data_IF_912462998882
#
_entry.id   IF_912462998882
#
_cell.length_a   1.000
_cell.length_b   1.000
_cell.length_c   1.000
_cell.angle_alpha   90.00
_cell.angle_beta   90.00
_cell.angle_gamma   90.00
#
_symmetry.space_group_name_H-M   'P 1'
#
loop_
_entity.id
_entity.type
_entity.pdbx_description
1 polymer ?
#
# COMPACT_ATOMS: atom_id res chain seq x y z
N UNK A 1 -5.18 13.03 3.25
CA UNK A 1 -3.81 12.75 3.39
C UNK A 1 -3.85 11.26 3.19
N UNK A 2 -4.42 10.39 3.45
CA UNK A 2 -4.61 8.87 3.19
C UNK A 2 -4.65 8.07 1.65
N UNK A 3 -4.79 9.15 0.67
CA UNK A 3 -4.60 8.56 -0.60
C UNK A 3 -3.31 8.82 -0.71
N UNK A 4 -2.11 9.15 -0.23
CA UNK A 4 -0.60 9.63 -0.24
C UNK A 4 0.45 8.24 0.15
N UNK A 5 -0.54 7.44 1.17
CA UNK A 5 -0.19 6.38 1.62
C UNK A 5 -0.36 5.03 0.97
N UNK A 6 -1.28 4.99 -0.18
CA UNK A 6 -1.88 4.50 -0.69
C UNK A 6 -1.00 3.48 -1.48
N UNK A 7 -0.30 1.94 -1.81
CA UNK A 7 0.66 1.02 -1.88
C UNK A 7 2.30 1.32 -1.51
N UNK A 8 2.19 1.87 -0.40
CA UNK A 8 3.38 1.83 0.37
C UNK A 8 3.35 1.33 1.74
N UNK A 9 2.14 1.55 2.54
CA UNK A 9 2.05 1.36 3.65
C UNK A 9 2.06 -0.47 4.02
N UNK A 10 1.72 -1.85 3.29
CA UNK A 10 1.70 -2.72 4.22
C UNK A 10 2.78 -3.07 4.97
N UNK A 11 1.77 -3.80 6.04
CA UNK A 11 0.87 -4.40 6.08
C UNK A 11 -0.22 -3.43 6.72
N UNK A 12 0.31 -2.34 6.98
CA UNK A 12 -0.38 -1.15 7.55
C UNK A 12 -1.71 -0.80 6.47
N UNK A 13 -2.49 -0.16 7.05
CA UNK A 13 -3.63 0.71 6.34
C UNK A 13 -3.28 1.78 5.71
N UNK A 14 -3.89 2.30 4.92
CA UNK A 14 -3.41 4.08 4.36
C UNK A 14 -3.96 4.83 5.04
N UNK A 15 -3.86 4.97 5.91
CA UNK A 15 -4.51 6.24 6.98
C UNK A 15 -4.32 7.99 7.18
N UNK A 16 -4.99 9.08 6.89
CA UNK A 16 -4.61 10.08 7.35
C UNK A 16 -5.18 10.77 8.21
N UNK A 17 -3.88 11.90 8.64
CA UNK A 17 -4.78 12.47 10.27
C UNK A 17 -4.48 13.76 9.77
N UNK A 18 -5.38 14.87 10.25
CA UNK A 18 -5.29 16.18 10.51
C UNK A 18 -5.11 16.88 12.02
N UNK A 19 -4.38 17.53 12.06
CA UNK A 19 -4.45 18.27 13.68
C UNK A 19 -4.64 20.11 13.67
N UNK A 20 -5.59 20.17 14.66
CA UNK A 20 -6.46 21.80 14.02
C UNK A 20 -6.76 21.97 15.68
N UNK A 21 -5.90 23.23 15.53
CA UNK A 21 -6.04 23.89 17.06
C UNK A 21 -6.98 25.17 16.73
N UNK A 22 -7.81 25.81 17.37
CA UNK A 22 -8.64 27.23 17.13
C UNK A 22 -8.50 27.53 15.60
N UNK A 23 -9.05 26.70 14.84
CA UNK A 23 -9.44 26.87 13.71
C UNK A 23 -8.20 26.88 12.63
N UNK A 24 -7.06 26.14 13.27
CA UNK A 24 -5.91 26.56 12.41
C UNK A 24 -5.60 25.00 12.09
N UNK A 25 -4.99 24.83 11.05
CA UNK A 25 -4.11 23.19 10.67
C UNK A 25 -3.04 23.55 11.25
N UNK A 26 -2.42 22.70 12.09
CA UNK A 26 -1.04 22.71 12.88
C UNK A 26 -0.71 21.97 11.94
N UNK A 27 -1.00 20.38 11.58
CA UNK A 27 -0.15 19.64 10.61
C UNK A 27 -1.34 18.50 10.32
N UNK A 28 -0.50 17.82 9.25
CA UNK A 28 -1.11 16.74 8.15
C UNK A 28 0.06 15.66 8.50
N UNK A 29 -0.83 14.30 8.68
CA UNK A 29 0.19 13.25 8.53
C UNK A 29 -0.45 11.78 7.85
N UNK A 30 -0.01 11.07 7.10
CA UNK A 30 -0.42 9.83 6.63
C UNK A 30 0.35 8.97 7.13
N UNK A 31 -0.13 7.74 7.09
CA UNK A 31 0.71 6.47 7.50
C UNK A 31 2.37 6.16 5.88
N UNK A 32 3.21 6.25 7.13
CA UNK A 32 4.33 6.40 6.56
C UNK A 32 4.98 4.74 5.73
N UNK A 33 5.92 5.00 4.26
CA UNK A 33 6.35 3.66 4.16
C UNK A 33 6.48 2.43 4.79
N UNK A 34 6.36 1.34 4.36
CA UNK A 34 6.41 0.21 5.37
C UNK A 34 5.46 0.27 6.54
N UNK A 35 4.32 1.29 6.53
CA UNK A 35 3.44 1.39 7.83
C UNK A 35 4.17 2.17 8.83
N UNK A 36 4.70 2.88 9.28
CA UNK A 36 5.42 3.49 10.40
C UNK A 36 5.94 4.98 9.90
N UNK A 37 6.29 5.56 10.66
CA UNK A 37 4.81 5.72 11.51
C UNK A 37 3.61 6.25 11.13
N UNK A 38 2.50 5.75 11.99
CA UNK A 38 1.12 5.98 11.42
C UNK A 38 1.21 7.25 11.42
N UNK A 39 0.14 7.57 10.60
CA UNK A 39 -0.55 8.87 10.56
C UNK A 39 -0.91 10.04 11.39
N UNK A 40 -1.01 9.39 12.26
CA UNK A 40 -1.49 10.60 13.54
C UNK A 40 -0.06 10.90 14.28
N UNK A 41 0.81 9.81 14.44
CA UNK A 41 2.30 10.08 14.89
C UNK A 41 2.89 11.05 14.03
N UNK A 42 3.04 10.81 12.85
CA UNK A 42 3.22 11.70 11.49
C UNK A 42 2.63 13.00 11.73
N UNK A 43 1.56 13.14 12.13
CA UNK A 43 1.15 14.70 12.17
C UNK A 43 1.89 15.39 13.24
N UNK A 44 1.74 14.50 14.36
CA UNK A 44 2.40 14.79 15.90
C UNK A 44 4.13 15.40 15.37
N UNK A 45 4.27 14.53 15.11
CA UNK A 45 5.91 14.82 14.96
C UNK A 45 6.11 16.05 14.18
N UNK A 46 5.32 16.62 13.07
CA UNK A 46 5.78 17.73 12.69
C UNK A 46 5.83 19.11 13.08
N UNK A 47 4.87 19.22 14.18
CA UNK A 47 4.76 19.99 15.24
C UNK A 47 6.00 20.40 15.78
N UNK A 48 6.59 21.31 16.14
CA UNK A 48 7.57 21.91 16.49
C UNK A 48 7.10 21.99 18.28
N UNK A 49 6.52 22.64 18.52
CA UNK A 49 5.79 22.75 20.22
C UNK A 49 5.09 22.25 20.36
N UNK A 50 5.34 21.04 21.20
CA UNK A 50 4.40 20.04 21.06
C UNK A 50 2.97 20.76 22.22
N UNK A 51 3.28 21.84 23.06
CA UNK A 51 2.46 22.71 23.81
C UNK A 51 1.07 22.60 23.38
N UNK A 52 1.39 23.28 21.71
CA UNK A 52 0.26 23.71 20.66
C UNK A 52 -0.93 22.45 21.00
N UNK A 53 -0.32 21.71 20.86
CA UNK A 53 -1.20 20.07 20.40
C UNK A 53 -2.12 20.08 21.69
N UNK A 54 -1.86 20.75 22.60
CA UNK A 54 -3.18 20.46 23.80
C UNK A 54 -4.29 21.52 23.71
N UNK A 55 -5.24 21.03 23.78
CA UNK A 55 -6.68 21.00 23.39
C UNK A 55 -6.83 21.31 22.24
N UNK A 56 -6.37 20.51 21.24
CA UNK A 56 -6.38 20.57 20.15
C UNK A 56 -6.96 19.28 18.88
N UNK A 57 -8.05 19.51 18.30
CA UNK A 57 -8.90 18.44 17.60
C UNK A 57 -8.14 17.67 16.60
N UNK A 58 -7.73 16.19 17.07
CA UNK A 58 -7.61 15.54 15.93
C UNK A 58 -8.65 14.65 15.04
N UNK A 59 -8.05 14.63 13.27
CA UNK A 59 -9.13 13.77 12.68
C UNK A 59 -8.14 13.05 12.24
N UNK A 60 -9.08 11.65 12.13
CA UNK A 60 -8.16 10.41 11.65
C UNK A 60 -9.32 10.04 10.24
N UNK A 61 -8.67 9.20 9.54
CA UNK A 61 -9.78 8.58 8.20
C UNK A 61 -9.86 7.40 8.80
N UNK A 62 -9.42 6.40 10.18
CA UNK A 62 -9.58 5.40 10.69
C UNK A 62 -9.21 5.30 12.53
N UNK A 63 -10.09 4.61 12.93
CA UNK A 63 -9.68 4.19 14.10
C UNK A 63 -7.84 4.43 14.79
N UNK A 64 -7.80 5.04 15.31
CA UNK A 64 -6.39 5.02 16.43
C UNK A 64 -5.98 4.14 16.85
N UNK A 65 -4.93 3.27 16.55
CA UNK A 65 -4.79 1.79 17.33
C UNK A 65 -4.50 1.70 18.78
N UNK A 66 -4.51 1.03 19.22
CA UNK A 66 -4.89 0.64 20.87
C UNK A 66 -4.17 -0.86 21.26
N UNK A 67 -3.24 -1.36 20.23
CA UNK A 67 -2.49 -2.41 20.34
C UNK A 67 -1.34 -1.84 20.64
N UNK A 68 -0.34 -2.66 21.29
CA UNK A 68 0.98 -2.69 20.85
C UNK A 68 1.62 -3.58 19.56
N UNK A 69 2.36 -3.32 18.34
CA UNK A 69 2.86 -3.57 17.39
C UNK A 69 4.20 -3.33 17.32
N UNK A 70 4.73 -2.70 16.01
CA UNK A 70 5.88 -2.49 15.73
C UNK A 70 6.33 -0.90 16.19
N UNK A 71 5.18 -0.17 16.63
CA UNK A 71 5.56 0.61 18.01
C UNK A 71 4.22 1.04 18.89
N UNK A 72 4.50 1.92 19.88
CA UNK A 72 3.46 2.08 20.63
C UNK A 72 2.43 2.23 20.40
N UNK A 73 1.15 1.84 21.20
CA UNK A 73 -0.35 2.63 20.51
C UNK A 73 -0.59 4.01 20.34
N UNK A 74 -0.80 4.25 18.95
CA UNK A 74 -1.56 5.55 18.68
C UNK A 74 -2.14 6.24 20.51
N UNK A 75 -3.34 6.13 20.65
CA UNK A 75 -4.12 5.73 21.23
C UNK A 75 -3.60 7.03 22.71
N UNK A 76 -2.74 6.02 23.56
CA UNK A 76 -1.24 6.70 24.14
C UNK A 76 -0.95 7.57 24.01
N UNK A 77 -0.59 7.91 23.24
CA UNK A 77 0.50 9.54 22.45
C UNK A 77 -0.66 10.57 22.65
N UNK A 78 -1.33 10.58 22.18
CA UNK A 78 -3.05 11.23 21.77
C UNK A 78 -3.61 11.70 23.27
N UNK A 79 -3.55 11.08 24.07
CA UNK A 79 -4.41 10.91 25.57
C UNK A 79 -2.59 11.70 26.78
N UNK A 80 -1.41 11.24 26.29
CA UNK A 80 -0.76 12.16 26.81
C UNK A 80 -0.57 13.55 26.28
N UNK A 81 -0.71 13.70 25.22
CA UNK A 81 -0.64 15.07 24.71
C UNK A 81 -2.19 15.94 24.78
N UNK A 82 -2.94 15.59 25.62
CA UNK A 82 -4.30 16.17 26.03
C UNK A 82 -4.99 16.42 25.33
N UNK A 83 -4.80 16.10 23.92
CA UNK A 83 -5.72 16.49 22.40
C UNK A 83 -7.95 16.69 23.26
N UNK A 84 -8.45 17.92 22.99
CA UNK A 84 -9.73 17.79 23.50
C UNK A 84 -10.70 16.90 22.11
N UNK A 85 -10.68 16.64 21.44
CA UNK A 85 -11.25 15.75 20.75
C UNK A 85 -10.51 15.07 19.48
N UNK A 86 -11.43 13.71 19.42
CA UNK A 86 -10.89 13.11 18.29
C UNK A 86 -11.74 12.95 17.63
N UNK A 87 -11.70 12.90 16.12
CA UNK A 87 -13.03 12.72 14.68
C UNK A 87 -12.54 11.61 14.18
N UNK A 88 -12.96 10.86 13.67
CA UNK A 88 -12.73 9.07 13.61
C UNK A 88 -14.08 9.09 12.37
N UNK A 89 -13.37 8.77 11.29
CA UNK A 89 -14.11 8.18 10.18
C UNK A 89 -14.83 7.22 10.51
N UNK A 90 -13.83 6.25 10.29
CA UNK A 90 -14.33 5.02 10.57
C UNK A 90 -13.91 4.17 11.41
N UNK A 91 -14.06 3.26 12.57
CA UNK A 91 -14.10 2.28 13.47
C UNK A 91 -13.25 1.17 12.55
N UNK A 92 -12.06 0.16 13.01
CA UNK A 92 -11.33 -0.81 12.45
C UNK A 92 -12.02 -1.52 13.10
N UNK A 93 -11.78 -2.63 11.62
CA UNK A 93 -12.73 -3.47 12.27
C UNK A 93 -12.05 -5.21 12.39
N UNK A 94 -10.68 -4.40 12.78
CA UNK A 94 -9.75 -5.39 13.20
C UNK A 94 -9.95 -5.41 14.72
N UNK A 95 -10.07 -7.09 14.88
CA UNK A 95 -10.59 -7.27 16.68
C UNK A 95 -9.44 -7.27 17.34
N UNK A 96 -8.37 -6.50 17.24
CA UNK A 96 -7.66 -6.33 18.32
C UNK A 96 -7.47 -4.87 18.45
N UNK A 97 -8.14 -3.59 17.24
CA UNK A 97 -8.51 -2.25 17.81
C UNK A 97 -9.94 -2.19 17.79
N UNK A 98 -11.19 -2.56 17.17
CA UNK A 98 -12.23 -2.66 17.66
C UNK A 98 -12.95 -1.97 18.44
N UNK A 99 -13.41 -0.45 18.50
CA UNK A 99 -13.74 0.28 19.52
C UNK A 99 -12.65 0.45 20.75
N UNK A 100 -11.76 -0.27 20.95
CA UNK A 100 -10.96 -0.41 22.26
C UNK A 100 -10.58 1.11 22.33
N UNK A 101 -10.19 1.65 21.44
CA UNK A 101 -9.41 3.16 21.15
C UNK A 101 -9.87 4.03 21.79
N UNK A 102 -11.57 3.60 21.29
CA UNK A 102 -12.93 4.82 21.79
C UNK A 102 -12.97 4.52 22.82
N UNK A 103 -13.05 3.48 23.04
CA UNK A 103 -13.26 3.17 24.69
C UNK A 103 -12.43 4.04 25.55
N UNK A 104 -11.02 3.70 25.33
CA UNK A 104 -10.02 4.17 25.83
C UNK A 104 -9.89 6.02 26.10
N UNK A 105 -10.41 6.14 24.65
CA UNK A 105 -9.76 7.91 24.33
C UNK A 105 -11.45 8.45 25.83
N UNK A 106 -12.54 7.81 25.15
CA UNK A 106 -13.35 8.76 26.65
C UNK A 106 -13.42 8.42 28.11
N UNK A 107 -12.92 7.68 28.36
CA UNK A 107 -12.28 7.19 29.94
C UNK A 107 -10.90 8.26 29.97
N UNK A 108 -10.41 8.42 29.41
CA UNK A 108 -9.33 9.98 29.40
C UNK A 108 -9.79 11.14 29.30
N UNK A 109 -11.10 11.16 29.28
CA UNK A 109 -12.08 12.45 28.89
C UNK A 109 -11.83 13.23 27.51
N UNK A 110 -11.46 13.11 26.61
CA UNK A 110 -11.43 13.14 24.93
C UNK A 110 -12.76 12.40 24.73
N UNK A 111 -13.04 13.58 23.74
CA UNK A 111 -14.39 13.69 23.21
C UNK A 111 -14.27 13.34 21.88
N UNK A 112 -15.15 11.85 21.94
CA UNK A 112 -14.97 10.91 20.81
C UNK A 112 -15.87 11.06 19.54
N UNK A 113 -15.89 11.69 18.24
CA UNK A 113 -16.55 11.68 16.88
C UNK A 113 -16.48 10.95 16.09
N UNK A 114 -17.71 9.81 15.64
CA UNK A 114 -17.41 8.69 14.07
C UNK A 114 -18.39 9.76 14.02
N UNK A 115 -17.92 9.94 12.73
CA UNK A 115 -18.12 10.92 11.44
C UNK A 115 -17.55 10.89 10.23
N UNK A 116 -18.25 10.02 9.11
CA UNK A 116 -18.27 9.52 7.96
C UNK A 116 -17.71 10.36 6.73
N UNK A 117 -16.26 10.97 6.23
CA UNK A 117 -15.77 11.71 6.05
C UNK A 117 -16.00 11.40 3.84
N UNK A 118 -16.64 10.65 3.72
CA UNK A 118 -17.31 10.52 2.26
C UNK A 118 -16.84 9.13 1.94
N UNK A 119 -17.63 8.55 0.91
CA UNK A 119 -17.10 7.41 0.09
C UNK A 119 -15.80 6.71 -0.26
N UNK A 120 -15.20 8.06 -0.79
CA UNK A 120 -13.58 7.22 -1.18
C UNK A 120 -12.48 6.90 0.10
N UNK A 121 -13.14 7.48 1.47
CA UNK A 121 -12.41 7.18 2.81
C UNK A 121 -12.96 5.79 2.91
N UNK A 122 -14.04 5.52 2.75
CA UNK A 122 -14.99 3.88 3.82
C UNK A 122 -14.29 3.03 2.53
N UNK A 123 -14.23 3.64 0.70
CA UNK A 123 -13.57 2.83 -0.70
C UNK A 123 -11.83 1.95 0.34
N UNK A 124 -11.27 2.80 0.53
CA UNK A 124 -10.14 2.73 0.93
C UNK A 124 -10.13 2.19 2.41
N UNK A 125 -10.37 1.70 3.22
CA UNK A 125 -10.73 1.18 4.65
C UNK A 125 -11.11 -0.25 4.38
N UNK A 126 -12.02 -0.54 3.07
CA UNK A 126 -12.76 -1.77 2.72
C UNK A 126 -11.87 -2.33 2.00
N UNK A 127 -10.94 -1.70 1.08
CA UNK A 127 -10.29 -2.93 0.65
C UNK A 127 -9.28 -3.69 1.69
N UNK A 128 -8.45 -2.58 2.58
CA UNK A 128 -7.67 -3.06 3.92
C UNK A 128 -8.64 -4.34 4.53
N UNK A 129 -9.78 -4.29 4.89
CA UNK A 129 -10.34 -4.49 5.90
C UNK A 129 -11.13 -5.68 5.15
N UNK A 130 -11.23 -5.65 4.00
CA UNK A 130 -11.13 -7.15 3.24
C UNK A 130 -10.26 -8.19 3.02
N UNK A 131 -9.09 -7.22 2.86
CA UNK A 131 -7.82 -8.32 2.63
C UNK A 131 -7.45 -8.88 4.25
N UNK A 132 -7.42 -8.56 5.27
CA UNK A 132 -7.56 -8.96 6.34
C UNK A 132 -8.81 -10.00 6.92
N UNK A 133 -10.19 -9.50 6.40
CA UNK A 133 -11.22 -10.51 6.81
C UNK A 133 -11.00 -11.85 6.26
N UNK A 134 -10.88 -11.92 4.54
CA UNK A 134 -10.77 -12.68 3.84
C UNK A 134 -9.09 -13.77 4.13
N UNK A 135 -8.66 -12.98 4.92
CA UNK A 135 -6.35 -13.00 4.47
C UNK A 135 -6.72 -13.75 2.51
N UNK A 136 -7.34 -12.70 1.74
CA UNK A 136 -6.90 -12.73 0.04
C UNK A 136 -6.44 -11.12 -0.04
N UNK A 137 -5.41 -11.14 -0.74
CA UNK A 137 -4.51 -9.66 -1.58
C UNK A 137 -5.85 -9.27 -2.48
N UNK A 138 -5.67 -7.67 -2.45
CA UNK A 138 -6.91 -7.22 -3.33
C UNK A 138 -6.21 -7.11 -4.94
N UNK A 139 -6.70 -8.06 -5.70
CA UNK A 139 -6.47 -8.00 -7.16
C UNK A 139 -6.93 -6.92 -7.91
N UNK A 140 -6.11 -6.20 -8.46
CA UNK A 140 -6.27 -5.40 -9.84
C UNK A 140 -5.81 -6.21 -10.81
N UNK A 141 -6.97 -6.34 -12.03
CA UNK A 141 -6.34 -7.00 -12.87
C UNK A 141 -6.36 -5.44 -14.18
N UNK A 142 -4.89 -5.48 -14.94
CA UNK A 142 -4.98 -4.66 -15.86
C UNK A 142 -4.93 -5.30 -17.57
N UNK A 143 -5.46 -4.67 -18.22
CA UNK A 143 -5.56 -5.55 -19.94
C UNK A 143 -5.09 -4.05 -20.45
N UNK A 144 -4.23 -4.25 -21.67
CA UNK A 144 -4.49 -3.33 -22.80
C UNK A 144 -4.99 -3.84 -24.09
N UNK A 145 -6.37 -3.33 -24.35
CA UNK A 145 -7.12 -4.12 -25.25
C UNK A 145 -7.27 -3.48 -26.41
N UNK A 146 -7.25 -3.23 -27.74
CA UNK A 146 -8.10 -2.82 -28.57
C UNK A 146 -9.88 -2.85 -28.44
N UNK A 147 -10.60 -1.91 -29.14
CA UNK A 147 -11.98 -2.04 -28.99
C UNK A 147 -12.60 -3.31 -29.28
N UNK A 148 -11.97 -3.79 -29.86
CA UNK A 148 -12.64 -5.42 -30.55
C UNK A 148 -12.16 -6.83 -29.67
N UNK A 149 -11.17 -6.09 -28.43
CA UNK A 149 -10.84 -6.94 -27.46
C UNK A 149 -9.67 -7.40 -27.65
N UNK A 150 -8.51 -7.28 -28.80
CA UNK A 150 -7.19 -7.86 -29.49
C UNK A 150 -6.04 -7.12 -28.73
N UNK A 151 -5.71 -8.10 -27.75
CA UNK A 151 -4.05 -7.73 -27.10
C UNK A 151 -2.57 -7.78 -28.04
N UNK A 152 -2.95 -7.95 -29.22
CA UNK A 152 -1.64 -7.77 -29.82
C UNK A 152 -2.27 -7.91 -31.56
N UNK A 153 -1.22 -8.00 -32.41
CA UNK A 153 -1.49 -8.25 -34.07
C UNK A 153 -1.54 -10.01 -33.77
N UNK A 154 -2.14 -10.58 -35.77
CA UNK A 154 -1.15 -12.48 -35.69
C UNK A 154 0.15 -12.22 -36.10
N UNK A 155 0.71 -11.12 -35.82
CA UNK A 155 2.23 -11.30 -35.88
C UNK A 155 2.75 -11.12 -34.63
N UNK A 156 1.90 -11.07 -33.41
CA UNK A 156 2.25 -10.49 -32.18
C UNK A 156 2.79 -9.33 -32.29
N UNK A 157 2.14 -8.16 -32.46
CA UNK A 157 2.67 -6.75 -32.15
C UNK A 157 1.70 -6.21 -31.85
N UNK A 158 2.41 -5.20 -30.58
CA UNK A 158 1.26 -4.60 -29.55
C UNK A 158 1.61 -3.22 -28.85
N UNK A 159 2.68 -2.67 -29.91
CA UNK A 159 3.23 -1.65 -29.29
C UNK A 159 3.12 -0.48 -30.63
N UNK A 160 1.79 0.12 -30.47
CA UNK A 160 1.03 0.92 -28.92
C UNK A 160 -0.49 0.38 -29.12
N UNK A 161 -1.24 -0.40 -28.56
CA UNK A 161 -2.17 -0.35 -28.76
C UNK A 161 -3.23 0.99 -27.98
N UNK A 162 -2.51 1.34 -27.03
CA UNK A 162 -2.92 2.16 -25.99
C UNK A 162 -2.42 3.74 -26.35
N UNK A 163 -3.03 4.96 -26.13
CA UNK A 163 -2.14 5.88 -26.27
C UNK A 163 -1.06 6.68 -25.17
N UNK A 164 -0.56 7.26 -24.88
CA UNK A 164 0.25 8.11 -24.17
C UNK A 164 -0.17 8.00 -22.60
N UNK A 165 -1.51 8.66 -22.95
CA UNK A 165 -2.26 9.06 -21.63
C UNK A 165 -2.76 7.81 -20.91
N UNK A 166 -3.37 6.83 -21.48
CA UNK A 166 -3.39 5.29 -21.01
C UNK A 166 -2.23 4.79 -20.35
N UNK A 167 -1.30 4.57 -21.18
CA UNK A 167 0.13 4.25 -20.66
C UNK A 167 0.69 4.58 -19.11
N UNK A 168 0.36 5.94 -19.56
CA UNK A 168 0.51 6.88 -17.97
C UNK A 168 0.04 6.50 -16.79
N UNK A 169 -1.55 5.87 -17.24
CA UNK A 169 -2.31 5.24 -15.89
C UNK A 169 -1.98 3.79 -15.51
N UNK A 170 -1.01 2.94 -16.74
CA UNK A 170 -0.45 1.76 -16.11
C UNK A 170 0.30 2.44 -15.47
N UNK A 171 1.10 3.05 -15.58
CA UNK A 171 2.56 3.58 -14.44
C UNK A 171 1.68 4.04 -13.18
N UNK A 172 0.88 4.81 -13.28
CA UNK A 172 -0.19 5.08 -11.56
C UNK A 172 -0.97 3.88 -11.30
N UNK A 173 -1.40 2.83 -11.66
CA UNK A 173 -1.40 1.99 -11.21
C UNK A 173 0.06 0.78 -10.63
N UNK A 174 0.82 0.94 -11.03
CA UNK A 174 1.55 0.30 -10.62
C UNK A 174 2.39 1.07 -9.54
N UNK A 175 2.32 2.33 -9.29
CA UNK A 175 2.48 2.87 -8.05
C UNK A 175 1.71 2.66 -6.69
N UNK A 176 0.47 2.41 -7.29
CA UNK A 176 -0.67 1.89 -6.40
C UNK A 176 -0.74 0.45 -5.65
N UNK A 177 0.07 -0.74 -6.09
CA UNK A 177 0.07 -1.44 -5.99
C UNK A 177 1.21 -1.81 -5.42
N UNK A 178 1.34 -2.93 -4.64
CA UNK A 178 2.62 -3.06 -3.71
C UNK A 178 3.55 -4.05 -4.18
N UNK A 179 2.66 -5.12 -5.51
CA UNK A 179 3.60 -5.58 -6.14
C UNK A 179 2.22 -6.20 -7.41
N UNK A 180 3.83 -6.94 -8.84
CA UNK A 180 3.25 -7.34 -9.74
C UNK A 180 3.43 -8.41 -9.99
N UNK A 181 2.56 -8.97 -10.95
CA UNK A 181 2.13 -10.49 -11.21
C UNK A 181 2.79 -10.82 -12.56
N UNK A 182 3.60 -11.43 -13.12
CA UNK A 182 3.24 -11.52 -14.64
C UNK A 182 4.57 -12.89 -15.21
N UNK A 183 3.75 -13.27 -15.84
CA UNK A 183 4.16 -14.44 -16.62
C UNK A 183 5.43 -14.77 -17.55
N UNK A 184 6.06 -15.65 -17.41
CA UNK A 184 7.29 -15.57 -18.89
C UNK A 184 7.13 -15.44 -20.52
N UNK A 185 5.82 -15.69 -20.54
CA UNK A 185 5.52 -15.22 -22.09
C UNK A 185 5.83 -13.60 -21.99
N UNK A 186 5.27 -12.95 -20.98
CA UNK A 186 5.44 -10.92 -21.76
C UNK A 186 6.41 -10.94 -21.03
N UNK A 187 7.61 -11.79 -20.12
CA UNK A 187 8.81 -11.37 -20.11
C UNK A 187 9.95 -11.44 -21.04
N UNK A 188 9.73 -12.61 -21.51
CA UNK A 188 10.28 -13.05 -23.00
C UNK A 188 9.99 -12.25 -24.12
N UNK A 189 8.54 -11.83 -24.54
CA UNK A 189 8.48 -11.11 -25.86
C UNK A 189 8.63 -9.37 -25.78
N UNK A 190 8.06 -9.17 -24.51
CA UNK A 190 8.17 -7.56 -24.10
C UNK A 190 9.71 -7.38 -23.32
N UNK A 191 10.70 -7.77 -22.85
CA UNK A 191 11.60 -7.54 -22.29
C UNK A 191 11.27 -6.41 -20.93
N UNK A 192 10.71 -6.44 -20.74
CA UNK A 192 9.47 -4.96 -20.11
C UNK A 192 10.80 -4.76 -18.85
N UNK A 193 10.89 -3.47 -17.95
CA UNK A 193 11.19 -3.11 -16.86
C UNK A 193 10.24 -3.25 -15.72
N UNK A 194 9.08 -3.16 -16.10
CA UNK A 194 7.86 -3.24 -14.93
C UNK A 194 8.06 -2.02 -14.32
N UNK A 195 8.84 -1.22 -14.12
CA UNK A 195 8.85 -0.15 -13.32
C UNK A 195 7.81 0.95 -13.12
N UNK A 196 7.50 2.07 -12.42
CA UNK A 196 7.16 3.29 -12.06
C UNK A 196 7.84 4.28 -13.11
N UNK A 197 7.43 4.71 -13.76
CA UNK A 197 8.18 5.69 -14.23
C UNK A 197 7.49 7.71 -14.52
N UNK A 198 6.50 7.43 -13.48
CA UNK A 198 5.76 9.10 -13.51
C UNK A 198 6.72 9.92 -12.46
N UNK A 199 6.96 10.84 -12.49
CA UNK A 199 7.59 11.96 -11.87
C UNK A 199 6.94 12.00 -10.47
N UNK A 200 7.97 11.88 -9.46
CA UNK A 200 7.99 11.98 -8.38
C UNK A 200 7.32 10.37 -7.84
N UNK A 201 7.23 9.91 -8.55
CA UNK A 201 6.64 8.26 -8.13
C UNK A 201 7.40 6.88 -8.53
N UNK A 202 8.49 7.40 -8.94
CA UNK A 202 9.75 6.54 -10.20
C UNK A 202 10.10 5.40 -8.54
N UNK A 203 10.39 5.84 -7.18
CA UNK A 203 10.23 5.01 -5.81
C UNK A 203 9.34 3.91 -5.38
N UNK A 204 8.11 4.04 -6.21
CA UNK A 204 6.86 3.01 -5.91
C UNK A 204 6.77 2.40 -7.00
N UNK A 205 7.78 1.89 -7.08
CA UNK A 205 7.99 0.47 -8.16
C UNK A 205 7.60 -0.79 -7.48
N UNK A 206 6.15 -0.99 -7.88
CA UNK A 206 6.01 -2.85 -7.13
C UNK A 206 7.32 -3.62 -7.26
N UNK A 207 7.25 -4.55 -6.37
CA UNK A 207 8.02 -5.42 -6.27
C UNK A 207 7.56 -6.58 -7.47
N UNK A 208 8.59 -7.45 -8.07
CA UNK A 208 7.76 -8.41 -9.00
C UNK A 208 7.63 -10.07 -8.70
N UNK A 209 6.57 -10.70 -8.90
CA UNK A 209 6.06 -11.75 -8.80
C UNK A 209 6.27 -12.85 -10.02
N UNK A 210 7.50 -13.23 -10.36
CA UNK A 210 7.59 -14.10 -11.71
C UNK A 210 7.26 -15.34 -11.57
N UNK A 211 6.21 -15.52 -12.39
CA UNK A 211 5.62 -17.02 -12.21
C UNK A 211 6.71 -17.91 -13.74
N UNK A 212 7.64 -18.12 -13.35
CA UNK A 212 8.57 -19.41 -14.01
C UNK A 212 8.47 -20.71 -13.67
N UNK A 213 7.41 -21.52 -13.81
CA UNK A 213 7.49 -23.04 -13.98
C UNK A 213 8.93 -23.79 -14.33
N UNK A 214 9.34 -23.12 -15.07
CA UNK A 214 10.48 -24.27 -15.63
C UNK A 214 11.64 -23.64 -15.07
N UNK A 215 12.19 -22.41 -14.43
CA UNK A 215 13.31 -21.93 -14.21
C UNK A 215 14.04 -21.44 -15.55
N UNK A 216 13.71 -21.19 -16.63
CA UNK A 216 14.20 -20.91 -17.53
C UNK A 216 14.66 -19.56 -18.53
N UNK A 217 13.90 -18.39 -17.60
CA UNK A 217 14.07 -16.97 -17.95
C UNK A 217 15.60 -16.99 -17.60
N UNK A 218 15.98 -16.10 -18.58
CA UNK A 218 17.56 -15.07 -18.99
C UNK A 218 17.61 -14.00 -18.00
N UNK A 219 18.57 -14.68 -17.20
CA UNK A 219 19.22 -13.10 -16.26
C UNK A 219 19.29 -11.63 -17.02
N UNK A 220 19.92 -11.90 -17.91
CA UNK A 220 19.80 -10.88 -18.53
C UNK A 220 18.64 -9.38 -19.04
N UNK A 221 18.07 -10.20 -18.71
CA UNK A 221 16.42 -8.96 -19.26
C UNK A 221 16.39 -8.19 -18.26
N UNK A 222 15.74 -7.18 -18.99
CA UNK A 222 15.44 -5.72 -18.23
C UNK A 222 15.07 -6.08 -16.79
N UNK A 223 13.85 -6.96 -16.28
CA UNK A 223 13.10 -6.82 -15.58
C UNK A 223 13.99 -7.04 -14.34
N UNK A 224 15.36 -7.71 -14.68
CA UNK A 224 16.35 -7.95 -13.55
C UNK A 224 17.71 -6.68 -13.70
N UNK A 225 17.35 -5.90 -14.24
CA UNK A 225 17.95 -4.41 -14.34
C UNK A 225 17.96 -3.56 -12.96
N UNK A 226 16.79 -3.41 -12.35
CA UNK A 226 16.60 -2.51 -11.04
C UNK A 226 16.73 -3.51 -9.66
N UNK A 227 17.81 -3.24 -8.98
CA UNK A 227 18.20 -3.92 -7.71
C UNK A 227 17.57 -3.23 -6.42
N UNK A 228 16.63 -2.14 -6.52
CA UNK A 228 15.83 -1.53 -5.48
C UNK A 228 14.85 -2.16 -5.23
N UNK A 229 14.54 -3.08 -5.80
CA UNK A 229 13.23 -3.64 -5.75
C UNK A 229 13.18 -5.02 -5.55
N UNK A 230 12.15 -5.89 -4.91
CA UNK A 230 12.49 -7.32 -4.73
C UNK A 230 11.86 -8.17 -5.89
N UNK A 231 12.47 -9.25 -6.68
CA UNK A 231 11.70 -10.70 -7.43
C UNK A 231 11.69 -11.36 -6.77
N UNK A 232 10.06 -12.11 -6.81
CA UNK A 232 10.21 -13.15 -6.53
C UNK A 232 9.73 -14.33 -7.66
N UNK A 233 10.56 -15.01 -7.75
CA UNK A 233 10.52 -16.24 -8.60
C UNK A 233 9.67 -17.30 -8.17
N UNK A 234 8.41 -17.82 -8.80
CA UNK A 234 7.97 -18.80 -8.53
C UNK A 234 7.93 -19.70 -9.49
N UNK A 235 8.32 -20.83 -8.80
CA UNK A 235 8.98 -22.42 -9.72
C UNK A 235 8.51 -23.93 -9.53
N UNK A 236 8.52 -24.34 -10.42
CA UNK A 236 7.93 -26.13 -9.86
C UNK A 236 8.53 -26.94 -8.98
N UNK A 237 8.27 -27.46 -8.59
CA UNK A 237 9.02 -29.05 -7.43
C UNK A 237 9.79 -29.45 -8.11
N UNK A 238 9.08 -29.57 -9.03
CA UNK A 238 9.79 -30.87 -10.02
C UNK A 238 11.13 -30.09 -10.72
N UNK A 239 11.28 -28.89 -10.72
CA UNK A 239 12.57 -28.33 -10.95
C UNK A 239 13.83 -28.64 -10.23
N UNK A 240 14.97 -29.57 -11.10
CA UNK A 240 16.02 -29.08 -10.17
C UNK A 240 17.56 -28.33 -10.81
N UNK A 241 16.76 -27.11 -11.48
CA UNK A 241 17.84 -26.42 -11.39
C UNK A 241 18.85 -25.71 -10.51
N UNK A 242 19.83 -25.00 -10.78
CA UNK A 242 20.94 -24.41 -9.93
C UNK A 242 20.32 -22.70 -9.78
N UNK A 243 20.09 -22.44 -8.59
CA UNK A 243 19.40 -21.57 -8.42
C UNK A 243 20.75 -20.51 -8.27
N UNK A 244 20.71 -19.01 -8.83
CA UNK A 244 21.59 -17.83 -9.05
C UNK A 244 21.21 -16.78 -7.79
N UNK A 245 22.32 -17.32 -6.58
CA UNK A 245 21.62 -16.23 -5.52
C UNK A 245 21.94 -14.57 -5.65
N UNK A 246 20.58 -13.84 -5.52
CA UNK A 246 21.13 -12.45 -5.71
C UNK A 246 20.48 -11.86 -4.40
N UNK A 247 20.88 -10.64 -4.10
CA UNK A 247 20.62 -10.04 -2.86
C UNK A 247 19.07 -9.88 -2.90
N UNK A 248 18.34 -9.43 -4.10
CA UNK A 248 17.11 -8.55 -4.38
C UNK A 248 16.37 -10.00 -5.11
N UNK A 249 16.75 -11.06 -5.56
CA UNK A 249 16.07 -12.46 -5.97
C UNK A 249 15.50 -13.46 -4.91
N UNK A 250 14.47 -13.51 -5.12
CA UNK A 250 14.01 -14.88 -4.14
C UNK A 250 13.31 -15.78 -4.93
N UNK A 251 13.78 -16.71 -4.82
CA UNK A 251 13.06 -18.41 -5.44
C UNK A 251 12.24 -18.63 -4.82
N UNK A 252 10.81 -19.07 -5.31
CA UNK A 252 9.79 -19.85 -3.89
C UNK A 252 9.60 -20.77 -4.86
N UNK A 253 9.79 -22.20 -4.22
CA UNK A 253 9.20 -23.60 -4.65
C UNK A 253 8.04 -23.48 -4.54
N UNK A 254 6.91 -23.88 -5.73
CA UNK A 254 5.86 -24.34 -5.52
C UNK A 254 5.17 -25.64 -5.70
N UNK A 255 4.47 -26.15 -5.18
CA UNK A 255 4.04 -27.95 -5.17
C UNK A 255 3.13 -28.00 -6.26
N UNK A 256 3.46 -28.33 -7.34
CA UNK A 256 2.38 -28.43 -8.61
C UNK A 256 1.37 -29.39 -8.19
N UNK A 257 -0.01 -29.00 -8.62
CA UNK A 257 -1.39 -29.61 -7.76
C UNK A 257 -1.53 -30.24 -9.66
N UNK A 258 -2.24 -31.02 -9.44
CA UNK A 258 -2.23 -32.06 -10.82
C UNK A 258 -4.02 -31.78 -11.19
#
# INVERSE_FOLDING_TARGET
MALRAIGTTYPNPPVGAVIVNNGIILSRGWTQPKGVPHAEIHAINQIKNKKDIKGAHLYCTLEPCSHEGKTPPCVDKIIELKFAKVIISQVDKNPLVNNNSVKKLRSAGIKVIIKNFGDKVEELNNIFFNSIKDRKPFITLKIASTADGKIATNLYESKWITNSTSRMFGHKLRSLNECLIVGTGTIRKDNPILDCRLEGLSERSPDIFVLDRRLDLNHNLKIFSNKNRKIYIFYSDKMKKKILNSKNIKYIKIKEVN
#
